data_IF_285736327699
#
_entry.id   IF_285736327699
#
_cell.length_a   1.000
_cell.length_b   1.000
_cell.length_c   1.000
_cell.angle_alpha   90.00
_cell.angle_beta   90.00
_cell.angle_gamma   90.00
#
_symmetry.space_group_name_H-M   'P 1'
#
loop_
_entity.id
_entity.type
_entity.pdbx_description
1 polymer ?
#
# COMPACT_ATOMS: atom_id res chain seq x y z
N UNK A 1 29.33 -63.72 -28.55
CA UNK A 1 29.00 -62.34 -28.53
C UNK A 1 27.07 -62.54 -28.40
N UNK A 2 26.91 -63.49 -28.89
CA UNK A 2 25.19 -63.71 -29.44
C UNK A 2 24.76 -64.09 -27.71
N UNK A 3 25.49 -64.55 -26.76
CA UNK A 3 24.60 -65.01 -25.62
C UNK A 3 24.46 -63.55 -24.15
N UNK A 4 25.62 -62.73 -24.90
CA UNK A 4 25.61 -61.08 -24.02
C UNK A 4 24.39 -60.81 -24.38
N UNK A 5 24.08 -60.55 -25.62
CA UNK A 5 22.63 -59.97 -26.10
C UNK A 5 21.81 -60.44 -25.51
N UNK A 6 21.39 -61.71 -25.55
CA UNK A 6 20.07 -62.10 -24.74
C UNK A 6 20.04 -61.76 -23.58
N UNK A 7 21.02 -61.91 -22.50
CA UNK A 7 20.74 -61.89 -21.12
C UNK A 7 20.69 -60.31 -20.71
N UNK A 8 20.54 -59.62 -21.52
CA UNK A 8 19.94 -58.05 -21.65
C UNK A 8 19.30 -57.59 -21.76
N UNK A 9 18.28 -58.57 -22.50
CA UNK A 9 16.85 -58.68 -22.94
C UNK A 9 16.08 -59.22 -22.27
N UNK A 10 16.52 -60.03 -20.50
CA UNK A 10 15.34 -60.81 -20.10
C UNK A 10 15.41 -60.17 -18.58
N UNK A 11 14.38 -60.13 -18.06
CA UNK A 11 14.46 -59.75 -16.60
C UNK A 11 13.57 -60.69 -15.88
N UNK A 12 13.68 -60.63 -13.92
CA UNK A 12 12.53 -61.19 -13.65
C UNK A 12 11.29 -60.18 -13.58
N UNK A 13 10.10 -60.78 -13.33
CA UNK A 13 8.89 -60.00 -13.45
C UNK A 13 7.67 -60.94 -12.79
N UNK A 14 6.94 -60.46 -12.26
CA UNK A 14 5.88 -61.03 -11.93
C UNK A 14 4.58 -60.93 -12.78
N UNK A 15 4.36 -62.60 -12.98
CA UNK A 15 3.27 -62.87 -13.96
C UNK A 15 2.13 -62.37 -12.80
N UNK A 16 1.43 -61.58 -13.17
CA UNK A 16 -0.20 -61.47 -12.76
C UNK A 16 -1.44 -61.92 -13.14
N UNK A 17 -1.83 -62.34 -12.78
CA UNK A 17 -3.06 -62.96 -12.96
C UNK A 17 -5.24 -62.73 -12.04
N UNK A 18 -5.26 -62.53 -12.77
CA UNK A 18 -7.24 -61.85 -11.83
C UNK A 18 -8.19 -62.83 -12.49
N UNK A 19 -9.11 -63.73 -11.59
CA UNK A 19 -9.95 -64.78 -11.99
C UNK A 19 -9.19 -66.14 -13.02
N UNK A 20 -8.12 -66.35 -13.09
CA UNK A 20 -7.48 -66.62 -13.97
C UNK A 20 -6.96 -66.77 -15.15
N UNK A 21 -7.61 -65.32 -15.11
CA UNK A 21 -7.10 -64.88 -16.76
C UNK A 21 -5.75 -63.96 -16.44
N UNK A 22 -4.58 -64.28 -17.33
CA UNK A 22 -3.14 -63.41 -17.54
C UNK A 22 -3.59 -62.35 -17.54
N UNK A 23 -3.48 -60.97 -16.61
CA UNK A 23 -3.16 -59.35 -17.06
C UNK A 23 -1.83 -59.29 -17.50
N UNK A 24 -0.60 -59.92 -17.57
CA UNK A 24 0.54 -59.42 -17.80
C UNK A 24 1.33 -59.64 -16.88
N UNK A 25 2.98 -59.19 -17.21
CA UNK A 25 3.89 -59.24 -16.56
C UNK A 25 4.49 -57.62 -16.06
N UNK A 26 4.65 -57.36 -14.72
CA UNK A 26 4.89 -55.89 -14.26
C UNK A 26 6.44 -56.27 -13.33
N UNK A 27 7.17 -55.16 -13.66
CA UNK A 27 8.37 -55.06 -12.66
C UNK A 27 8.31 -55.18 -11.29
N UNK A 28 7.30 -54.83 -10.46
CA UNK A 28 7.51 -55.35 -9.42
C UNK A 28 5.71 -55.07 -8.75
N UNK A 29 4.93 -55.19 -7.79
CA UNK A 29 3.61 -55.31 -7.11
C UNK A 29 3.25 -53.44 -7.05
N UNK A 30 4.10 -52.50 -6.90
CA UNK A 30 3.40 -51.17 -6.99
C UNK A 30 2.69 -50.98 -8.51
N UNK A 31 3.22 -51.44 -9.37
CA UNK A 31 2.45 -51.65 -10.82
C UNK A 31 1.43 -51.91 -10.93
N UNK A 32 0.60 -52.92 -9.98
CA UNK A 32 -0.80 -53.17 -9.75
C UNK A 32 -1.34 -52.51 -9.05
N UNK A 33 -0.68 -52.06 -7.63
CA UNK A 33 -1.34 -51.34 -6.76
C UNK A 33 -1.72 -50.02 -7.19
N UNK A 34 -1.05 -49.17 -8.42
CA UNK A 34 -1.14 -48.33 -9.30
C UNK A 34 -2.53 -48.50 -10.37
N UNK A 35 -2.17 -49.67 -10.75
CA UNK A 35 -3.34 -50.17 -11.81
C UNK A 35 -4.59 -50.26 -11.03
N UNK A 36 -5.16 -51.03 -9.79
CA UNK A 36 -6.08 -51.12 -9.51
C UNK A 36 -6.46 -49.96 -8.56
N UNK A 37 -5.62 -49.10 -8.21
CA UNK A 37 -6.29 -47.84 -7.58
C UNK A 37 -6.90 -46.65 -8.68
N UNK A 38 -6.15 -46.54 -10.14
CA UNK A 38 -6.72 -46.14 -11.55
C UNK A 38 -7.88 -46.76 -11.82
N UNK A 39 -7.95 -48.16 -11.63
CA UNK A 39 -9.28 -48.73 -12.02
C UNK A 39 -10.46 -48.49 -10.87
N UNK A 40 -10.29 -48.54 -9.50
CA UNK A 40 -11.35 -48.80 -8.88
C UNK A 40 -11.77 -46.94 -8.96
N UNK A 41 -11.00 -46.18 -9.37
CA UNK A 41 -11.28 -44.27 -10.02
C UNK A 41 -12.07 -44.28 -10.76
N UNK A 42 -12.15 -45.15 -11.70
CA UNK A 42 -12.69 -45.18 -13.35
C UNK A 42 -13.92 -45.61 -13.30
N UNK A 43 -14.30 -47.07 -12.35
CA UNK A 43 -15.18 -47.36 -12.12
C UNK A 43 -16.09 -47.08 -10.96
N UNK A 44 -15.77 -46.01 -9.94
CA UNK A 44 -16.58 -45.46 -9.17
C UNK A 44 -16.83 -43.93 -9.41
N UNK A 45 -17.64 -43.51 -8.71
CA UNK A 45 -18.24 -42.01 -8.98
C UNK A 45 -18.42 -41.33 -7.73
N UNK A 46 -17.98 -42.20 -6.69
CA UNK A 46 -17.30 -41.60 -5.15
C UNK A 46 -17.05 -42.35 -4.44
N UNK A 47 -16.14 -41.81 -3.37
CA UNK A 47 -14.87 -42.05 -2.76
C UNK A 47 -16.04 -43.24 -1.40
N UNK A 48 -17.25 -43.61 -1.87
CA UNK A 48 -17.87 -43.82 -0.79
C UNK A 48 -18.84 -45.03 -1.48
N UNK A 49 -18.23 -45.92 -2.65
CA UNK A 49 -19.18 -46.97 -3.00
C UNK A 49 -18.12 -47.84 -3.29
N UNK A 50 -18.22 -48.62 -2.24
CA UNK A 50 -17.19 -49.88 -2.42
C UNK A 50 -17.85 -50.94 -2.85
N UNK A 51 -18.59 -50.76 -3.63
CA UNK A 51 -19.12 -51.87 -4.38
C UNK A 51 -18.37 -53.02 -5.71
N UNK A 52 -17.25 -52.16 -6.13
CA UNK A 52 -16.16 -52.77 -6.93
C UNK A 52 -15.05 -53.91 -6.24
N UNK A 53 -15.92 -54.52 -5.63
CA UNK A 53 -14.67 -55.72 -4.98
C UNK A 53 -13.66 -56.42 -6.13
N UNK A 54 -12.87 -55.47 -6.26
CA UNK A 54 -11.59 -56.32 -7.06
C UNK A 54 -11.05 -57.62 -6.34
N UNK A 55 -11.24 -58.27 -6.77
CA UNK A 55 -10.53 -59.42 -5.69
C UNK A 55 -9.12 -59.64 -6.52
N UNK A 56 -7.93 -60.12 -4.81
CA UNK A 56 -6.49 -59.93 -4.81
C UNK A 56 -6.06 -60.68 -5.79
N UNK A 57 -5.14 -60.54 -6.71
CA UNK A 57 -4.47 -60.66 -7.97
C UNK A 57 -3.73 -62.19 -7.38
N UNK A 58 -3.15 -63.19 -8.28
CA UNK A 58 -2.27 -63.70 -7.91
C UNK A 58 -0.93 -63.36 -8.50
N UNK A 59 -0.19 -63.77 -7.94
CA UNK A 59 1.72 -63.91 -8.54
C UNK A 59 2.08 -64.67 -9.07
N UNK A 60 2.86 -64.76 -9.41
CA UNK A 60 4.26 -66.03 -10.41
C UNK A 60 5.09 -65.71 -10.79
N UNK A 61 6.42 -65.53 -9.67
CA UNK A 61 7.68 -65.25 -10.74
C UNK A 61 8.23 -65.88 -11.64
N UNK A 62 8.60 -65.10 -12.70
CA UNK A 62 8.50 -65.40 -13.97
C UNK A 62 9.89 -64.82 -14.85
N UNK A 63 10.74 -65.03 -15.54
CA UNK A 63 11.56 -64.89 -16.81
C UNK A 63 11.06 -64.55 -17.72
N UNK A 64 11.20 -63.20 -18.27
CA UNK A 64 10.24 -62.55 -19.53
C UNK A 64 11.52 -61.49 -19.98
N UNK A 65 10.85 -61.73 -21.06
CA UNK A 65 12.07 -60.58 -21.88
C UNK A 65 11.55 -59.07 -21.86
N UNK A 66 12.38 -57.87 -21.42
CA UNK A 66 11.82 -56.80 -20.58
C UNK A 66 10.48 -56.19 -21.98
N UNK A 67 10.50 -56.43 -22.85
CA UNK A 67 9.47 -56.08 -23.70
C UNK A 67 8.42 -56.05 -23.48
N UNK A 68 8.06 -57.56 -22.61
CA UNK A 68 6.92 -58.09 -21.94
C UNK A 68 6.03 -57.07 -21.02
N UNK A 69 6.76 -56.55 -20.43
CA UNK A 69 6.41 -55.88 -18.99
C UNK A 69 5.40 -54.56 -19.87
N UNK A 70 4.10 -54.46 -18.83
CA UNK A 70 3.70 -53.66 -18.63
C UNK A 70 2.88 -52.90 -18.06
N UNK A 71 3.28 -51.32 -18.28
CA UNK A 71 2.87 -50.06 -17.03
C UNK A 71 1.42 -50.04 -16.77
N UNK A 72 1.81 -49.13 -15.49
CA UNK A 72 0.47 -49.54 -14.45
C UNK A 72 -1.11 -49.09 -15.55
N UNK A 73 -0.69 -48.32 -16.70
CA UNK A 73 -2.35 -47.50 -17.40
C UNK A 73 -2.63 -48.94 -18.64
N UNK A 74 -1.73 -50.03 -18.73
CA UNK A 74 -1.79 -50.64 -19.67
C UNK A 74 -2.32 -51.99 -18.70
N UNK A 75 -2.29 -52.05 -17.65
CA UNK A 75 -2.54 -53.36 -16.49
C UNK A 75 -3.92 -52.83 -16.16
N UNK A 76 -4.47 -51.34 -15.86
CA UNK A 76 -5.41 -50.81 -15.50
C UNK A 76 -6.53 -51.16 -16.25
N UNK A 77 -6.15 -50.98 -17.85
CA UNK A 77 -7.39 -51.31 -18.89
C UNK A 77 -7.94 -52.76 -18.63
N UNK A 78 -6.79 -53.75 -18.63
CA UNK A 78 -6.97 -55.14 -18.57
C UNK A 78 -7.76 -55.14 -17.18
N UNK A 79 -7.65 -54.66 -16.13
CA UNK A 79 -8.39 -54.98 -14.74
C UNK A 79 -9.97 -54.37 -15.15
N UNK A 80 -10.27 -53.49 -16.08
CA UNK A 80 -11.70 -52.66 -16.14
C UNK A 80 -12.30 -53.56 -17.41
N UNK A 81 -10.94 -54.14 -18.46
CA UNK A 81 -12.15 -55.32 -19.13
C UNK A 81 -12.43 -56.41 -18.67
N UNK A 82 -11.87 -56.98 -17.35
CA UNK A 82 -12.03 -58.06 -16.97
C UNK A 82 -12.81 -58.37 -16.15
N UNK A 83 -13.43 -56.96 -15.52
CA UNK A 83 -13.81 -56.76 -14.16
C UNK A 83 -15.25 -56.06 -14.78
N UNK A 84 -15.50 -55.45 -15.93
CA UNK A 84 -16.53 -54.37 -16.58
C UNK A 84 -17.23 -55.49 -17.81
N UNK A 85 -18.90 -55.76 -18.08
CA UNK A 85 -19.55 -56.02 -19.19
C UNK A 85 -19.62 -54.96 -20.11
N UNK A 86 -19.64 -53.80 -19.95
CA UNK A 86 -19.38 -52.94 -20.86
C UNK A 86 -18.41 -51.66 -20.64
N UNK A 87 -17.45 -51.59 -21.69
CA UNK A 87 -16.78 -50.96 -22.04
C UNK A 87 -16.09 -50.15 -22.87
N UNK A 88 -15.73 -49.14 -23.16
CA UNK A 88 -15.82 -48.49 -24.49
C UNK A 88 -14.28 -47.57 -24.17
N UNK A 89 -13.55 -47.69 -25.39
CA UNK A 89 -12.18 -46.63 -25.59
C UNK A 89 -12.57 -44.89 -25.91
N UNK A 90 -12.28 -44.59 -24.13
CA UNK A 90 -12.77 -43.15 -24.20
C UNK A 90 -11.31 -42.18 -23.59
N UNK A 91 -12.04 -40.97 -23.56
CA UNK A 91 -10.48 -40.02 -22.83
C UNK A 91 -10.92 -39.85 -20.68
N UNK A 92 -10.42 -40.12 -20.03
CA UNK A 92 -10.82 -39.86 -19.23
C UNK A 92 -10.08 -38.33 -18.42
N UNK A 93 -11.31 -37.72 -18.10
CA UNK A 93 -10.51 -36.35 -17.35
C UNK A 93 -10.28 -36.25 -15.86
N UNK A 94 -9.35 -35.41 -15.86
CA UNK A 94 -8.59 -35.38 -14.05
C UNK A 94 -7.98 -34.55 -13.99
N UNK A 95 -8.58 -33.70 -12.94
CA UNK A 95 -8.18 -32.53 -12.39
C UNK A 95 -7.73 -32.30 -11.06
N UNK A 96 -6.24 -32.41 -11.11
CA UNK A 96 -5.10 -32.43 -9.76
C UNK A 96 -5.25 -33.91 -9.80
N UNK A 97 -5.25 -35.02 -10.37
CA UNK A 97 -4.90 -36.11 -10.51
C UNK A 97 -6.54 -36.97 -9.86
N UNK A 98 -7.04 -36.56 -9.70
CA UNK A 98 -8.26 -36.79 -9.17
C UNK A 98 -9.67 -36.84 -10.34
N UNK A 99 -10.01 -38.28 -10.64
CA UNK A 99 -10.51 -38.80 -11.90
C UNK A 99 -12.26 -37.93 -11.77
N UNK A 100 -12.64 -37.12 -13.15
CA UNK A 100 -14.11 -36.27 -12.42
C UNK A 100 -14.67 -37.34 -13.15
N UNK A 101 -14.41 -37.70 -15.03
CA UNK A 101 -15.23 -38.05 -15.70
C UNK A 101 -14.69 -38.52 -16.54
N UNK A 102 -15.30 -39.77 -17.76
CA UNK A 102 -14.70 -39.79 -19.15
C UNK A 102 -15.76 -39.33 -19.97
N UNK A 103 -14.74 -38.81 -21.15
CA UNK A 103 -15.72 -38.33 -22.32
C UNK A 103 -15.41 -39.24 -23.57
N UNK A 104 -16.31 -39.21 -24.67
CA UNK A 104 -16.16 -39.98 -25.67
C UNK A 104 -14.58 -39.79 -26.59
N UNK A 105 -14.83 -38.61 -26.90
CA UNK A 105 -13.27 -38.38 -27.37
C UNK A 105 -12.81 -36.56 -26.87
N UNK A 106 -11.39 -36.75 -26.87
CA UNK A 106 -10.42 -35.77 -25.98
C UNK A 106 -10.88 -33.85 -26.57
N UNK A 107 -11.27 -34.43 -28.21
CA UNK A 107 -11.91 -33.20 -28.90
C UNK A 107 -12.91 -32.37 -27.92
N UNK A 108 -13.75 -33.26 -27.30
CA UNK A 108 -14.88 -33.06 -26.74
C UNK A 108 -14.56 -32.38 -25.16
N UNK A 109 -13.99 -32.79 -24.76
CA UNK A 109 -13.20 -32.28 -23.75
C UNK A 109 -12.28 -30.83 -23.60
N UNK A 110 -11.64 -30.88 -24.53
CA UNK A 110 -10.75 -29.93 -24.75
C UNK A 110 -11.07 -28.50 -25.21
N UNK A 111 -12.50 -28.63 -26.03
CA UNK A 111 -13.22 -27.40 -26.43
C UNK A 111 -13.82 -27.03 -25.16
N UNK A 112 -14.46 -27.55 -24.25
CA UNK A 112 -15.25 -27.18 -23.43
C UNK A 112 -13.84 -26.19 -22.47
N UNK A 113 -12.98 -27.54 -22.21
CA UNK A 113 -11.67 -26.54 -21.23
C UNK A 113 -11.72 -25.06 -21.99
N UNK A 114 -11.07 -25.04 -23.23
CA UNK A 114 -10.78 -23.88 -24.20
C UNK A 114 -12.04 -22.90 -24.28
N UNK A 115 -13.05 -23.17 -24.39
CA UNK A 115 -14.55 -22.06 -23.70
C UNK A 115 -14.46 -21.58 -22.51
N UNK A 116 -13.96 -21.94 -21.67
CA UNK A 116 -13.96 -21.27 -20.28
C UNK A 116 -12.43 -20.55 -20.25
N UNK A 117 -11.41 -20.94 -20.91
CA UNK A 117 -10.11 -19.85 -20.83
C UNK A 117 -10.90 -18.57 -21.98
N UNK A 118 -11.23 -18.87 -23.06
CA UNK A 118 -11.61 -17.62 -23.68
C UNK A 118 -12.40 -17.13 -22.84
N UNK A 119 -13.62 -17.10 -22.15
CA UNK A 119 -14.17 -16.24 -21.55
C UNK A 119 -13.71 -15.17 -20.53
N UNK A 120 -12.13 -15.49 -20.47
CA UNK A 120 -11.10 -14.86 -19.83
C UNK A 120 -10.09 -14.06 -20.51
N UNK A 121 -10.09 -14.30 -21.17
CA UNK A 121 -9.12 -13.54 -22.55
C UNK A 121 -9.24 -12.68 -22.67
N UNK A 122 -7.61 -11.67 -22.41
CA UNK A 122 -7.65 -9.85 -22.74
C UNK A 122 -7.33 -9.96 -23.46
N UNK A 123 -7.73 -8.94 -24.17
CA UNK A 123 -7.58 -8.30 -25.72
C UNK A 123 -6.02 -7.69 -25.53
N UNK A 124 -5.60 -7.84 -24.61
CA UNK A 124 -4.07 -7.43 -24.55
C UNK A 124 -3.29 -8.71 -24.75
N UNK A 125 -2.11 -8.49 -26.08
CA UNK A 125 -1.23 -9.07 -26.68
C UNK A 125 -0.27 -10.17 -25.92
N UNK A 126 0.03 -9.45 -24.49
CA UNK A 126 1.18 -9.24 -23.56
C UNK A 126 0.27 -10.59 -21.92
N UNK A 127 -0.93 -10.64 -22.55
CA UNK A 127 -2.12 -12.08 -21.32
C UNK A 127 -1.72 -13.40 -21.67
N UNK A 128 -1.42 -14.06 -20.36
CA UNK A 128 -1.56 -15.33 -20.18
C UNK A 128 -2.62 -15.73 -19.50
N UNK A 129 -3.35 -16.86 -20.07
CA UNK A 129 -4.52 -17.54 -19.35
C UNK A 129 -4.49 -18.83 -19.54
N UNK A 130 -4.80 -19.34 -18.36
CA UNK A 130 -4.01 -20.89 -17.78
C UNK A 130 -5.30 -21.31 -16.66
N UNK A 131 -5.41 -22.57 -16.53
CA UNK A 131 -6.39 -23.30 -15.03
C UNK A 131 -4.78 -23.28 -13.87
N UNK A 132 -5.51 -23.32 -12.98
CA UNK A 132 -4.88 -22.85 -11.44
C UNK A 132 -4.27 -24.31 -11.55
N UNK A 133 -5.60 -25.23 -11.49
CA UNK A 133 -5.38 -26.51 -11.26
C UNK A 133 -5.34 -27.31 -12.62
N UNK A 134 -4.30 -28.56 -12.34
CA UNK A 134 -3.32 -29.10 -13.27
C UNK A 134 -4.71 -30.30 -14.30
N UNK A 135 -5.02 -29.77 -15.37
CA UNK A 135 -5.76 -30.51 -16.03
C UNK A 135 -5.20 -31.32 -17.16
N UNK A 136 -5.88 -32.94 -17.15
CA UNK A 136 -4.89 -34.20 -17.75
C UNK A 136 -6.32 -35.11 -18.04
N UNK A 137 -5.35 -35.19 -19.69
CA UNK A 137 -6.45 -35.80 -20.57
C UNK A 137 -5.83 -37.61 -20.81
N UNK A 138 -6.64 -38.26 -20.15
CA UNK A 138 -5.86 -39.89 -20.55
C UNK A 138 -6.84 -40.64 -21.15
N UNK A 139 -6.37 -41.39 -22.40
CA UNK A 139 -6.76 -42.41 -23.13
C UNK A 139 -6.72 -43.71 -22.74
N UNK A 140 -8.10 -44.27 -22.69
CA UNK A 140 -8.09 -46.10 -22.30
C UNK A 140 -9.62 -46.38 -22.46
N UNK A 141 -9.55 -47.43 -21.55
CA UNK A 141 -10.71 -48.25 -21.00
C UNK A 141 -11.62 -47.42 -20.55
N UNK A 142 -12.71 -47.06 -20.15
CA UNK A 142 -13.84 -46.58 -19.09
C UNK A 142 -14.91 -47.38 -19.19
N UNK A 143 -15.82 -47.67 -18.06
CA UNK A 143 -17.37 -47.86 -18.23
C UNK A 143 -17.97 -46.91 -19.19
N UNK A 144 -18.48 -47.29 -20.00
CA UNK A 144 -20.18 -47.08 -20.72
C UNK A 144 -21.35 -46.81 -19.84
N UNK A 145 -20.78 -46.00 -18.71
CA UNK A 145 -21.95 -45.49 -17.63
C UNK A 145 -22.30 -44.20 -17.89
N UNK A 146 -23.74 -43.55 -17.91
CA UNK A 146 -23.96 -42.30 -18.09
C UNK A 146 -23.63 -41.94 -16.83
N UNK A 147 -22.84 -42.36 -15.23
CA UNK A 147 -22.40 -41.57 -14.15
C UNK A 147 -20.98 -41.12 -14.40
N UNK A 148 -20.50 -42.09 -15.15
CA UNK A 148 -19.12 -41.45 -15.41
C UNK A 148 -18.78 -40.66 -16.79
N UNK A 149 -19.48 -41.62 -18.12
CA UNK A 149 -19.53 -41.11 -19.32
C UNK A 149 -20.55 -39.93 -19.69
N UNK A 150 -19.68 -38.67 -19.87
CA UNK A 150 -20.53 -37.73 -20.08
C UNK A 150 -20.21 -36.94 -21.44
N UNK A 151 -21.39 -36.67 -21.89
CA UNK A 151 -21.37 -35.30 -22.69
C UNK A 151 -20.61 -34.45 -22.90
N UNK A 152 -19.81 -33.60 -24.02
CA UNK A 152 -19.78 -32.25 -23.55
C UNK A 152 -20.22 -30.79 -23.01
N UNK A 153 -22.04 -31.33 -23.35
CA UNK A 153 -23.15 -30.26 -22.25
C UNK A 153 -23.02 -30.66 -20.91
N UNK A 154 -22.90 -32.10 -20.56
CA UNK A 154 -22.61 -32.05 -18.92
C UNK A 154 -21.12 -31.83 -18.23
N UNK A 155 -20.50 -32.28 -19.20
CA UNK A 155 -19.24 -31.64 -18.62
C UNK A 155 -18.77 -30.37 -18.24
N UNK A 156 -19.33 -29.36 -19.14
CA UNK A 156 -19.33 -27.87 -19.52
C UNK A 156 -20.47 -27.35 -17.90
N UNK A 157 -21.96 -28.32 -18.20
CA UNK A 157 -22.65 -27.83 -17.10
C UNK A 157 -21.71 -28.16 -15.29
N UNK A 158 -21.06 -29.24 -15.54
CA UNK A 158 -20.49 -29.60 -14.02
C UNK A 158 -19.40 -28.92 -13.68
N UNK A 159 -18.65 -28.21 -14.68
CA UNK A 159 -17.69 -27.63 -14.28
C UNK A 159 -18.03 -25.86 -13.65
N UNK A 160 -18.78 -25.11 -14.70
CA UNK A 160 -19.67 -24.48 -13.93
C UNK A 160 -20.46 -24.29 -12.81
N UNK A 161 -20.38 -25.52 -12.30
CA UNK A 161 -20.81 -25.73 -10.92
C UNK A 161 -19.91 -25.49 -9.58
N UNK A 162 -20.33 -25.45 -8.60
CA UNK A 162 -19.60 -25.22 -7.74
C UNK A 162 -19.19 -26.80 -7.12
N UNK A 163 -18.16 -27.01 -7.28
CA UNK A 163 -17.62 -28.44 -6.08
C UNK A 163 -17.39 -28.19 -4.88
N UNK A 164 -17.49 -27.09 -4.05
CA UNK A 164 -17.89 -26.93 -2.73
C UNK A 164 -18.28 -25.66 -2.64
N UNK A 165 -19.57 -25.63 -1.81
CA UNK A 165 -20.00 -24.57 -1.44
C UNK A 165 -19.78 -23.87 -0.43
N UNK A 166 -19.39 -22.38 -0.41
CA UNK A 166 -19.28 -20.99 0.14
C UNK A 166 -19.96 -21.93 1.79
N UNK A 167 -19.01 -22.00 2.64
CA UNK A 167 -19.76 -22.56 4.04
C UNK A 167 -19.69 -21.10 4.75
N UNK A 168 -21.09 -20.95 5.68
CA UNK A 168 -20.89 -20.00 6.66
C UNK A 168 -21.17 -20.38 8.03
N UNK A 169 -20.22 -19.87 9.30
CA UNK A 169 -20.85 -20.30 10.19
C UNK A 169 -21.14 -19.11 11.36
N UNK A 170 -22.18 -19.62 12.05
CA UNK A 170 -22.51 -18.29 13.05
C UNK A 170 -22.51 -18.23 14.29
N UNK A 171 -21.75 -17.36 14.79
CA UNK A 171 -21.15 -17.20 16.42
C UNK A 171 -21.92 -17.65 16.96
N UNK A 172 -21.66 -18.61 17.84
CA UNK A 172 -22.54 -18.61 19.32
C UNK A 172 -21.72 -18.27 20.89
N UNK A 173 -22.61 -17.56 21.63
CA UNK A 173 -22.10 -17.68 22.91
C UNK A 173 -21.07 -18.57 23.39
N UNK A 174 -19.87 -17.85 23.81
CA UNK A 174 -18.81 -18.65 24.14
C UNK A 174 -17.70 -18.93 22.86
N UNK A 175 -18.32 -18.45 21.90
CA UNK A 175 -17.05 -18.90 20.88
C UNK A 175 -15.88 -17.81 20.82
N UNK A 176 -14.62 -18.57 19.85
CA UNK A 176 -13.50 -17.23 20.02
C UNK A 176 -13.25 -17.58 18.61
N UNK A 177 -12.29 -17.00 17.96
CA UNK A 177 -11.79 -17.22 16.29
C UNK A 177 -10.89 -18.03 16.58
N UNK A 178 -10.04 -18.55 17.44
CA UNK A 178 -9.21 -19.55 17.63
C UNK A 178 -10.12 -20.89 17.60
N UNK A 179 -10.89 -20.92 18.04
CA UNK A 179 -12.07 -22.26 18.54
C UNK A 179 -12.93 -22.41 16.97
N UNK A 180 -13.51 -21.29 16.45
CA UNK A 180 -14.59 -21.83 15.17
C UNK A 180 -13.24 -22.05 14.35
N UNK A 181 -11.95 -21.77 13.75
CA UNK A 181 -11.32 -22.15 13.35
C UNK A 181 -10.74 -22.90 13.05
N UNK A 182 -9.92 -23.89 14.67
CA UNK A 182 -9.88 -25.07 14.83
C UNK A 182 -11.10 -26.29 14.60
N UNK A 183 -12.08 -26.19 14.49
CA UNK A 183 -13.04 -26.36 14.49
C UNK A 183 -13.84 -27.19 13.01
N UNK A 184 -13.51 -26.12 12.60
CA UNK A 184 -13.55 -26.24 10.88
C UNK A 184 -12.21 -26.68 9.81
N UNK A 185 -10.74 -27.18 10.66
CA UNK A 185 -9.75 -27.45 10.19
C UNK A 185 -8.96 -26.57 9.21
N UNK A 186 -9.24 -25.11 10.04
CA UNK A 186 -8.23 -23.64 9.61
C UNK A 186 -7.59 -23.42 10.91
N UNK A 187 -6.49 -22.44 10.18
CA UNK A 187 -5.34 -21.95 11.47
C UNK A 187 -6.17 -20.18 11.54
N UNK A 188 -6.51 -19.69 12.35
CA UNK A 188 -6.53 -18.28 12.74
C UNK A 188 -6.48 -17.67 11.73
N UNK A 189 -5.35 -17.65 11.21
CA UNK A 189 -4.66 -16.76 9.81
C UNK A 189 -5.46 -17.06 9.20
N UNK A 190 -6.00 -18.41 8.36
CA UNK A 190 -6.68 -19.10 7.41
C UNK A 190 -8.16 -18.46 7.59
N UNK A 191 -8.49 -18.38 8.96
CA UNK A 191 -10.11 -17.73 8.98
C UNK A 191 -9.73 -16.55 8.67
N UNK A 192 -9.24 -15.38 9.11
CA UNK A 192 -9.36 -14.13 9.20
C UNK A 192 -8.49 -13.94 8.07
N UNK A 193 -8.17 -14.56 6.51
CA UNK A 193 -8.06 -14.51 4.96
C UNK A 193 -9.34 -14.51 4.54
N UNK A 194 -9.77 -15.45 5.07
CA UNK A 194 -11.14 -15.60 4.64
C UNK A 194 -12.79 -14.55 4.67
N UNK A 195 -12.27 -13.71 6.24
CA UNK A 195 -12.86 -12.91 6.35
C UNK A 195 -12.09 -10.91 6.51
N UNK A 196 -11.67 -10.67 5.52
CA UNK A 196 -10.99 -9.78 5.68
C UNK A 196 -11.74 -8.47 6.47
N UNK A 197 -12.80 -8.36 6.37
CA UNK A 197 -13.72 -7.21 7.38
C UNK A 197 -14.05 -7.77 8.46
N UNK A 198 -13.54 -9.12 8.68
CA UNK A 198 -13.30 -9.74 10.59
C UNK A 198 -12.68 -8.71 11.50
N UNK A 199 -13.32 -7.72 12.04
CA UNK A 199 -12.40 -7.43 13.48
C UNK A 199 -11.76 -8.27 14.46
N UNK A 200 -10.74 -7.77 15.10
CA UNK A 200 -10.42 -8.90 16.29
C UNK A 200 -11.51 -9.10 17.45
N UNK A 201 -12.50 -8.78 17.37
CA UNK A 201 -13.64 -9.18 18.27
C UNK A 201 -14.81 -9.73 17.55
N UNK A 202 -15.23 -11.06 17.95
CA UNK A 202 -16.28 -11.41 17.31
C UNK A 202 -17.95 -11.38 17.95
N UNK A 203 -18.84 -11.02 17.50
CA UNK A 203 -20.01 -11.56 18.60
C UNK A 203 -21.14 -12.16 18.27
N UNK A 204 -21.98 -13.24 19.33
CA UNK A 204 -22.94 -13.86 19.01
C UNK A 204 -23.94 -13.19 17.79
N UNK A 205 -23.73 -13.87 16.95
CA UNK A 205 -24.95 -13.81 15.43
C UNK A 205 -24.03 -13.49 14.27
N UNK A 206 -22.90 -13.13 14.41
CA UNK A 206 -22.02 -12.60 13.33
C UNK A 206 -21.96 -14.03 12.48
N UNK A 207 -21.90 -13.69 11.07
CA UNK A 207 -21.87 -14.61 10.43
C UNK A 207 -20.76 -14.68 9.48
N UNK A 208 -19.65 -15.70 9.80
CA UNK A 208 -18.51 -15.96 9.62
C UNK A 208 -18.20 -17.24 8.54
N UNK A 209 -17.40 -16.88 7.86
CA UNK A 209 -16.43 -17.81 6.16
C UNK A 209 -15.69 -18.93 6.79
N UNK A 210 -15.93 -19.93 6.71
CA UNK A 210 -15.15 -21.31 7.20
C UNK A 210 -14.77 -21.62 6.26
N UNK A 211 -15.65 -21.94 5.02
CA UNK A 211 -15.19 -22.35 3.74
C UNK A 211 -15.68 -21.15 2.53
N UNK A 212 -14.34 -21.29 1.85
CA UNK A 212 -14.75 -20.31 0.36
C UNK A 212 -15.60 -21.72 -0.54
N UNK A 213 -16.60 -21.07 -1.58
CA UNK A 213 -16.56 -21.77 -2.52
C UNK A 213 -15.26 -22.35 -3.61
N UNK A 214 -15.69 -23.29 -3.47
CA UNK A 214 -14.51 -23.80 -4.48
C UNK A 214 -15.05 -24.41 -6.41
N UNK A 215 -14.37 -24.09 -7.09
CA UNK A 215 -14.58 -24.30 -8.46
C UNK A 215 -13.93 -25.41 -8.66
N UNK A 216 -14.73 -26.35 -9.90
CA UNK A 216 -13.90 -27.99 -10.23
C UNK A 216 -12.31 -27.04 -10.98
N UNK A 217 -12.53 -26.01 -11.63
CA UNK A 217 -11.42 -24.78 -12.29
C UNK A 217 -10.96 -23.69 -11.73
N UNK A 218 -9.90 -22.91 -11.47
CA UNK A 218 -9.80 -21.67 -11.39
C UNK A 218 -8.93 -21.50 -12.54
N UNK A 219 -9.62 -20.41 -13.01
CA UNK A 219 -8.58 -19.58 -14.36
C UNK A 219 -7.77 -18.85 -13.58
N UNK A 220 -6.62 -18.50 -14.07
CA UNK A 220 -5.31 -17.67 -14.25
C UNK A 220 -5.40 -16.80 -14.88
N UNK A 221 -5.00 -15.39 -14.69
CA UNK A 221 -4.66 -14.68 -15.82
C UNK A 221 -3.48 -14.04 -15.26
N UNK A 222 -2.18 -14.23 -16.60
CA UNK A 222 -1.09 -12.97 -16.17
C UNK A 222 -1.10 -12.17 -16.95
N UNK A 223 -0.80 -10.55 -16.99
CA UNK A 223 -1.10 -9.81 -17.28
C UNK A 223 -0.33 -8.75 -17.39
N UNK A 224 0.77 -7.88 -18.01
CA UNK A 224 1.71 -6.55 -17.46
C UNK A 224 0.13 -5.52 -17.55
N UNK A 225 0.84 -4.12 -16.22
CA UNK A 225 -0.10 -3.59 -16.12
C UNK A 225 0.85 -2.06 -15.60
N UNK A 226 0.59 -1.10 -16.04
CA UNK A 226 1.61 -0.30 -16.24
C UNK A 226 0.90 1.02 -14.94
N UNK A 227 1.58 1.40 -13.54
CA UNK A 227 0.69 2.51 -12.92
C UNK A 227 2.12 4.02 -13.39
N UNK A 228 1.84 4.70 -12.30
CA UNK A 228 2.62 6.10 -12.60
C UNK A 228 2.62 6.22 -11.29
N UNK A 229 3.96 6.67 -10.39
CA UNK A 229 4.02 6.86 -9.27
C UNK A 229 4.53 8.06 -9.08
N UNK A 230 4.47 8.77 -7.91
CA UNK A 230 4.87 10.08 -7.75
C UNK A 230 6.39 9.74 -7.20
N UNK A 231 7.28 10.77 -7.16
CA UNK A 231 9.02 10.63 -6.75
C UNK A 231 9.15 12.04 -6.48
N UNK A 232 9.34 11.50 -4.96
CA UNK A 232 9.24 13.16 -4.18
C UNK A 232 11.10 14.01 -4.43
N UNK A 233 10.79 15.01 -4.30
CA UNK A 233 12.19 15.98 -4.32
C UNK A 233 12.67 16.24 -3.05
N UNK A 234 14.60 16.31 -3.46
CA UNK A 234 15.29 16.52 -2.19
C UNK A 234 14.79 18.23 -2.21
N UNK A 235 15.23 18.85 -0.74
CA UNK A 235 15.54 20.06 -0.40
C UNK A 235 16.82 20.35 -0.15
N UNK A 236 17.69 21.13 -1.20
CA UNK A 236 18.80 21.67 -1.38
C UNK A 236 18.75 22.76 0.00
N UNK A 237 19.37 22.83 0.85
CA UNK A 237 19.85 23.78 2.22
C UNK A 237 21.38 24.42 1.74
N UNK A 238 21.14 26.15 1.46
CA UNK A 238 22.47 26.84 1.53
C UNK A 238 22.23 27.79 2.81
N UNK A 239 23.04 27.99 3.09
CA UNK A 239 23.56 28.96 4.43
C UNK A 239 23.70 30.39 4.34
N UNK A 240 22.84 31.05 4.78
CA UNK A 240 22.54 32.53 4.20
C UNK A 240 22.88 33.51 5.49
N UNK A 241 24.29 34.27 5.52
CA UNK A 241 24.51 35.13 6.56
C UNK A 241 23.78 36.32 6.43
N UNK A 242 23.60 36.72 5.59
CA UNK A 242 22.65 37.66 5.79
C UNK A 242 20.92 37.81 6.75
N UNK A 243 20.34 36.57 6.41
CA UNK A 243 19.53 36.30 7.43
C UNK A 243 19.48 35.88 8.56
N UNK A 244 18.84 36.10 10.07
CA UNK A 244 18.97 35.80 11.40
C UNK A 244 18.84 34.11 11.13
N UNK A 245 19.58 33.11 12.13
CA UNK A 245 19.49 32.31 12.69
C UNK A 245 18.60 31.83 12.95
N UNK A 246 17.60 30.47 12.20
CA UNK A 246 16.53 30.23 12.57
C UNK A 246 15.32 30.67 11.65
N UNK A 247 15.70 31.39 10.77
CA UNK A 247 14.70 32.12 9.37
C UNK A 247 15.48 31.11 8.19
N UNK A 248 14.30 30.87 7.82
CA UNK A 248 14.51 30.39 6.01
C UNK A 248 13.16 31.07 4.97
N UNK A 249 14.32 30.78 3.71
CA UNK A 249 13.46 31.43 2.70
C UNK A 249 13.62 30.59 1.46
N UNK A 250 12.51 30.03 0.53
CA UNK A 250 12.20 29.13 -0.34
C UNK A 250 12.62 29.95 -1.44
N UNK A 251 13.24 29.51 -2.20
CA UNK A 251 14.01 30.44 -3.32
C UNK A 251 13.99 30.14 -5.15
N UNK A 252 13.34 28.29 -4.69
CA UNK A 252 13.13 27.81 -5.41
C UNK A 252 12.06 26.67 -5.14
N UNK A 253 10.56 26.64 -5.47
CA UNK A 253 9.92 25.35 -5.14
C UNK A 253 10.32 23.85 -5.91
N UNK A 254 10.23 22.99 -4.92
CA UNK A 254 10.68 21.49 -5.26
C UNK A 254 9.14 21.19 -6.41
N UNK A 255 9.50 20.36 -7.23
CA UNK A 255 8.54 19.80 -7.94
C UNK A 255 8.34 17.77 -8.27
N UNK A 256 7.27 17.45 -7.91
CA UNK A 256 7.82 15.78 -7.57
C UNK A 256 8.04 15.32 -9.17
N UNK A 257 9.12 14.47 -9.64
CA UNK A 257 9.29 13.50 -10.62
C UNK A 257 7.82 12.35 -10.73
N UNK A 258 8.13 11.79 -11.68
CA UNK A 258 7.05 10.57 -11.89
C UNK A 258 8.31 9.49 -12.44
N UNK A 259 7.62 8.11 -11.83
CA UNK A 259 8.19 6.67 -12.18
C UNK A 259 7.15 6.06 -12.76
N UNK A 260 7.07 5.79 -14.00
CA UNK A 260 6.13 4.58 -14.82
C UNK A 260 6.86 3.46 -14.13
N UNK A 261 5.67 2.79 -13.53
CA UNK A 261 6.41 1.35 -13.15
C UNK A 261 5.21 0.00 -13.97
N UNK A 262 5.85 -0.89 -14.62
CA UNK A 262 5.10 -2.16 -14.94
C UNK A 262 5.45 -3.21 -14.02
N UNK A 263 4.02 -3.39 -13.98
CA UNK A 263 4.46 -5.08 -13.18
C UNK A 263 3.33 -6.14 -14.25
N UNK A 264 3.97 -7.20 -13.61
CA UNK A 264 3.37 -8.32 -13.78
C UNK A 264 2.65 -8.89 -12.74
N UNK A 265 1.33 -8.97 -13.44
CA UNK A 265 0.05 -9.21 -12.58
C UNK A 265 -0.85 -10.44 -12.62
N UNK A 266 -1.15 -11.42 -11.74
CA UNK A 266 -1.68 -12.42 -11.20
C UNK A 266 -3.04 -12.02 -10.81
N UNK A 267 -3.99 -13.09 -11.67
CA UNK A 267 -5.45 -13.02 -11.11
C UNK A 267 -6.22 -13.92 -11.05
N UNK A 268 -6.26 -14.52 -10.16
CA UNK A 268 -7.44 -16.05 -9.99
C UNK A 268 -8.75 -15.29 -10.05
N UNK A 269 -9.55 -16.12 -11.60
CA UNK A 269 -11.27 -15.92 -10.96
C UNK A 269 -11.39 -14.21 -10.75
N UNK A 270 -10.65 -13.72 -11.53
CA UNK A 270 -10.69 -12.15 -11.31
C UNK A 270 -10.01 -11.53 -10.63
N UNK A 271 -9.79 -12.11 -9.27
CA UNK A 271 -9.27 -11.51 -8.15
C UNK A 271 -7.83 -11.57 -8.35
N UNK A 272 -7.19 -9.74 -7.87
CA UNK A 272 -5.88 -10.00 -8.35
C UNK A 272 -5.40 -10.35 -7.07
N UNK A 273 -4.09 -11.69 -7.20
CA UNK A 273 -3.39 -12.10 -5.47
C UNK A 273 -2.13 -11.81 -5.84
N UNK A 274 -1.09 -11.20 -7.07
CA UNK A 274 0.03 -11.12 -6.33
C UNK A 274 -0.09 -10.24 -8.08
N UNK A 275 1.27 -9.08 -7.18
CA UNK A 275 2.11 -8.35 -8.89
C UNK A 275 3.35 -8.44 -8.38
N UNK A 276 4.26 -8.01 -9.59
CA UNK A 276 5.89 -7.92 -9.34
C UNK A 276 5.88 -7.19 -10.62
N UNK A 277 6.75 -6.29 -9.84
CA UNK A 277 7.77 -5.01 -10.60
C UNK A 277 8.46 -5.64 -11.65
N UNK A 278 8.55 -5.39 -13.03
CA UNK A 278 9.17 -5.94 -14.14
C UNK A 278 10.08 -4.93 -14.53
N UNK A 279 9.68 -3.25 -14.33
CA UNK A 279 10.23 -2.50 -14.89
C UNK A 279 9.97 -1.19 -14.19
N UNK A 280 10.87 -0.13 -13.98
CA UNK A 280 10.71 1.28 -13.70
C UNK A 280 10.99 1.63 -14.49
N UNK A 281 10.72 2.88 -14.73
CA UNK A 281 11.12 4.29 -15.51
C UNK A 281 10.62 5.58 -15.70
N UNK A 282 11.89 5.98 -14.97
CA UNK A 282 11.70 7.47 -14.64
C UNK A 282 10.74 8.14 -15.93
N UNK A 283 10.07 9.24 -15.97
CA UNK A 283 9.16 9.90 -16.91
C UNK A 283 9.32 11.52 -16.31
N UNK A 284 9.64 11.34 -15.75
CA UNK A 284 9.85 13.17 -15.21
C UNK A 284 10.60 13.01 -13.98
N UNK A 285 11.81 14.05 -14.11
CA UNK A 285 12.74 14.15 -12.95
C UNK A 285 12.14 14.57 -12.01
N UNK A 286 12.24 14.78 -10.68
CA UNK A 286 11.87 15.56 -9.80
C UNK A 286 12.93 16.97 -10.04
N UNK A 287 12.19 17.91 -9.37
CA UNK A 287 12.91 19.24 -9.14
C UNK A 287 13.12 19.52 -7.67
N UNK A 288 14.26 19.48 -7.41
CA UNK A 288 14.87 19.82 -5.63
C UNK A 288 14.14 21.42 -5.12
N UNK A 289 13.75 21.34 -3.91
CA UNK A 289 13.48 22.68 -3.50
C UNK A 289 14.77 23.22 -2.92
N UNK A 290 15.17 24.51 -3.25
CA UNK A 290 16.28 25.43 -3.00
C UNK A 290 15.62 26.00 -1.78
N UNK A 291 16.64 25.78 -0.71
CA UNK A 291 15.97 26.97 0.45
C UNK A 291 17.02 27.41 1.36
N UNK A 292 17.08 28.60 1.96
CA UNK A 292 18.26 29.35 2.10
C UNK A 292 17.78 29.50 3.95
N UNK A 293 19.13 29.12 4.85
CA UNK A 293 18.97 28.80 6.31
C UNK A 293 19.89 30.08 6.44
N UNK A 294 19.24 30.89 7.60
CA UNK A 294 20.15 32.22 7.86
C UNK A 294 20.71 31.59 9.44
N UNK A 295 22.06 32.38 9.02
CA UNK A 295 23.47 31.92 9.99
C UNK A 295 23.77 33.14 10.71
N UNK A 296 23.12 34.14 10.56
CA UNK A 296 23.40 35.39 11.57
C UNK A 296 22.91 35.37 12.82
N UNK A 297 24.08 35.83 13.41
CA UNK A 297 23.55 36.04 14.74
C UNK A 297 22.16 37.01 15.51
N UNK A 298 21.91 36.11 16.48
CA UNK A 298 20.79 37.16 17.02
C UNK A 298 21.44 37.79 17.94
N UNK A 299 22.48 37.58 18.25
CA UNK A 299 23.20 38.16 19.75
C UNK A 299 23.98 40.01 18.94
N UNK A 300 23.08 40.97 19.50
CA UNK A 300 23.66 42.25 18.89
C UNK A 300 24.63 43.18 19.86
N UNK A 301 25.41 43.52 19.56
CA UNK A 301 25.89 45.09 20.11
C UNK A 301 25.06 45.52 21.25
N UNK A 302 25.53 45.60 22.27
CA UNK A 302 24.50 45.74 23.48
C UNK A 302 23.81 44.94 24.55
N UNK A 303 24.71 43.59 24.31
CA UNK A 303 24.27 42.45 25.11
C UNK A 303 22.93 42.08 25.17
N UNK A 304 22.19 41.98 24.79
CA UNK A 304 20.65 41.65 24.77
C UNK A 304 20.35 40.58 23.33
N UNK A 305 19.47 39.61 23.66
CA UNK A 305 19.70 38.33 22.63
C UNK A 305 17.89 39.01 21.49
N UNK A 306 18.09 39.09 20.89
CA UNK A 306 16.64 39.69 19.60
C UNK A 306 15.88 38.23 19.53
N UNK A 307 14.48 38.31 19.63
CA UNK A 307 13.37 37.44 19.13
C UNK A 307 13.23 37.79 17.69
N UNK A 308 13.97 36.61 16.78
CA UNK A 308 13.16 36.93 15.16
C UNK A 308 12.12 35.71 15.05
N UNK A 309 10.72 36.47 14.05
CA UNK A 309 10.00 35.44 13.57
C UNK A 309 10.93 34.59 12.60
N UNK A 310 9.51 33.67 12.13
CA UNK A 310 9.78 32.74 11.22
C UNK A 310 9.60 33.58 9.88
N UNK A 311 8.78 34.51 9.78
CA UNK A 311 9.11 35.27 8.38
C UNK A 311 10.02 36.72 8.75
N UNK A 312 11.07 36.90 9.18
CA UNK A 312 12.49 37.54 9.65
C UNK A 312 12.03 38.68 10.29
N UNK A 313 11.35 39.46 10.86
CA UNK A 313 10.83 40.23 12.08
C UNK A 313 11.72 39.92 13.17
N UNK A 314 12.24 40.87 13.68
CA UNK A 314 12.77 40.93 15.20
C UNK A 314 11.62 41.45 16.51
N UNK A 315 11.23 41.17 16.78
CA UNK A 315 10.75 41.33 18.08
C UNK A 315 11.08 43.03 18.74
N UNK A 316 10.28 44.12 18.51
CA UNK A 316 10.77 46.03 18.10
C UNK A 316 11.40 46.50 19.80
N UNK A 317 11.20 45.54 20.96
CA UNK A 317 11.43 45.57 21.90
C UNK A 317 11.95 44.76 22.93
N UNK A 318 13.25 44.10 22.98
CA UNK A 318 13.84 42.88 23.49
C UNK A 318 13.06 42.34 25.04
N UNK A 319 13.19 43.23 26.08
CA UNK A 319 12.94 43.43 27.22
C UNK A 319 11.24 43.28 28.07
N UNK A 320 10.93 44.39 26.70
CA UNK A 320 9.08 44.26 27.06
C UNK A 320 8.18 43.13 26.19
N UNK A 321 8.18 41.83 27.04
CA UNK A 321 7.80 40.29 26.43
C UNK A 321 6.02 40.56 26.37
N UNK A 322 5.28 41.81 27.12
CA UNK A 322 4.05 41.72 27.44
C UNK A 322 3.36 42.57 26.34
N UNK A 323 2.41 41.69 26.05
CA UNK A 323 0.97 42.65 25.02
C UNK A 323 0.27 43.15 25.78
N UNK A 324 -0.05 44.54 26.42
CA UNK A 324 -0.85 45.37 27.29
C UNK A 324 -1.96 45.92 26.26
N UNK A 325 -1.90 45.81 25.48
CA UNK A 325 -3.24 46.37 24.33
C UNK A 325 -2.54 45.65 22.80
N UNK A 326 -3.55 44.96 22.29
CA UNK A 326 -3.54 44.34 21.16
C UNK A 326 -3.89 45.60 19.99
N UNK A 327 -3.65 45.25 18.27
CA UNK A 327 -4.34 45.65 17.92
C UNK A 327 -6.22 45.51 17.62
N UNK A 328 -6.82 46.40 16.81
CA UNK A 328 -7.80 46.33 16.99
C UNK A 328 -8.93 47.52 17.77
N UNK A 329 -10.39 47.20 17.75
CA UNK A 329 -11.19 48.15 18.48
C UNK A 329 -11.09 47.55 19.95
N UNK A 330 -10.79 48.60 20.69
CA UNK A 330 -10.76 49.17 22.19
C UNK A 330 -11.83 49.94 22.81
N UNK A 331 -11.83 50.03 23.96
CA UNK A 331 -12.58 51.04 24.67
C UNK A 331 -11.01 51.49 25.88
N UNK A 332 -11.27 52.85 25.31
CA UNK A 332 -9.82 53.87 25.91
C UNK A 332 -10.64 54.67 26.31
N UNK A 333 -10.21 54.71 28.14
CA UNK A 333 -11.30 56.07 28.55
C UNK A 333 -12.84 56.69 28.69
N UNK A 334 -13.49 55.24 28.23
CA UNK A 334 -15.17 55.34 27.97
C UNK A 334 -14.97 55.19 26.69
N UNK A 335 -14.24 55.48 25.56
CA UNK A 335 -14.88 55.73 24.97
C UNK A 335 -14.32 54.69 23.26
N UNK A 336 -15.13 54.30 22.14
CA UNK A 336 -14.55 53.28 21.57
C UNK A 336 -13.47 53.72 20.35
N UNK A 337 -12.11 53.23 20.75
CA UNK A 337 -11.30 53.33 19.90
C UNK A 337 -10.40 52.47 18.88
N UNK A 338 -9.88 52.79 17.39
CA UNK A 338 -9.13 51.43 16.71
C UNK A 338 -7.62 51.55 17.43
N UNK A 339 -7.18 50.80 17.50
CA UNK A 339 -5.53 50.56 17.78
C UNK A 339 -4.80 50.37 16.69
N UNK A 340 -4.01 51.05 16.02
CA UNK A 340 -3.19 50.62 15.09
C UNK A 340 -2.31 49.83 15.02
N UNK A 341 -1.97 49.56 16.28
CA UNK A 341 -0.80 48.54 17.05
C UNK A 341 -0.79 47.79 17.02
N UNK A 342 0.24 47.76 18.47
CA UNK A 342 0.60 46.72 19.63
C UNK A 342 1.18 47.58 20.88
N UNK A 343 0.59 47.67 21.85
CA UNK A 343 1.31 48.05 23.19
C UNK A 343 2.07 47.09 24.23
N UNK A 344 3.62 47.09 24.29
CA UNK A 344 4.53 46.36 24.44
C UNK A 344 4.90 47.25 25.69
N UNK A 345 5.27 46.29 26.95
CA UNK A 345 5.79 46.38 28.07
C UNK A 345 6.60 45.68 28.47
N UNK A 346 7.06 45.89 29.80
CA UNK A 346 7.86 44.87 30.27
C UNK A 346 6.81 44.04 31.24
N UNK A 347 6.98 42.64 31.79
CA UNK A 347 6.11 41.89 32.52
C UNK A 347 6.14 42.92 33.88
N UNK A 348 4.95 43.60 34.85
CA UNK A 348 4.80 44.08 35.88
C UNK A 348 4.91 45.35 35.03
N UNK A 349 5.26 46.31 34.12
CA UNK A 349 5.00 47.32 33.77
C UNK A 349 6.74 48.00 33.95
N UNK A 350 7.02 49.37 34.19
CA UNK A 350 8.33 50.31 34.51
C UNK A 350 9.06 49.96 32.91
N UNK A 351 8.41 49.83 31.88
CA UNK A 351 9.16 49.99 30.72
C UNK A 351 10.45 51.42 30.12
N UNK A 352 10.16 52.25 30.81
CA UNK A 352 10.94 53.40 30.65
C UNK A 352 12.60 53.14 30.37
N UNK A 353 13.08 53.29 29.47
CA UNK A 353 14.83 53.38 29.01
C UNK A 353 15.00 51.83 28.70
N UNK A 354 14.07 50.98 28.46
CA UNK A 354 14.18 49.79 27.58
C UNK A 354 14.17 49.92 25.79
N UNK A 355 15.26 49.45 25.41
CA UNK A 355 15.35 49.58 24.54
C UNK A 355 14.47 49.42 23.36
N UNK A 356 14.47 49.96 22.57
CA UNK A 356 13.83 49.49 21.33
C UNK A 356 14.67 49.58 20.04
N UNK A 357 14.97 48.33 19.07
CA UNK A 357 15.19 47.85 17.82
C UNK A 357 14.10 47.82 16.82
N UNK A 358 15.07 47.87 15.34
CA UNK A 358 14.79 48.39 13.92
C UNK A 358 14.17 46.56 13.79
N UNK A 359 12.84 46.39 13.48
CA UNK A 359 12.26 45.27 13.22
C UNK A 359 12.71 44.63 12.17
N UNK A 360 13.42 45.41 10.99
CA UNK A 360 13.80 44.40 9.97
C UNK A 360 14.91 45.79 9.46
N UNK A 361 15.60 45.41 8.71
CA UNK A 361 16.29 46.35 7.79
C UNK A 361 15.53 47.41 6.87
N UNK A 362 16.33 48.67 6.93
CA UNK A 362 15.39 49.65 6.18
C UNK A 362 16.41 50.94 6.32
N UNK A 363 15.25 52.15 5.89
CA UNK A 363 16.29 53.33 6.08
C UNK A 363 15.09 54.10 6.42
N UNK A 364 15.62 55.05 7.85
CA UNK A 364 14.64 56.10 8.64
C UNK A 364 14.28 56.79 7.64
N UNK A 365 12.58 56.91 7.32
CA UNK A 365 11.83 57.72 6.90
C UNK A 365 11.55 59.22 7.47
N UNK A 366 11.02 59.02 8.57
CA UNK A 366 11.25 60.00 9.44
C UNK A 366 11.19 59.79 10.62
N UNK A 367 11.67 61.06 11.44
CA UNK A 367 11.81 61.07 13.25
C UNK A 367 10.77 62.22 13.17
N UNK A 368 10.00 62.09 14.36
CA UNK A 368 9.36 63.01 15.20
C UNK A 368 9.75 63.30 16.39
N UNK A 369 9.88 64.20 16.78
CA UNK A 369 9.72 64.90 18.10
C UNK A 369 8.83 65.79 18.69
N UNK A 370 7.58 65.41 19.52
CA UNK A 370 6.28 65.79 19.52
C UNK A 370 5.72 65.56 21.00
N UNK A 371 5.50 65.99 21.85
CA UNK A 371 4.69 66.04 22.87
C UNK A 371 3.33 65.50 22.95
N UNK A 372 2.61 65.57 21.60
CA UNK A 372 0.97 64.87 21.45
C UNK A 372 1.12 63.70 20.44
N UNK A 373 0.27 62.71 20.43
CA UNK A 373 -0.16 62.02 19.39
C UNK A 373 0.64 60.89 19.92
N UNK A 374 1.50 60.42 18.99
CA UNK A 374 2.07 59.03 18.82
C UNK A 374 3.87 59.81 19.57
N UNK A 375 3.99 60.59 20.07
CA UNK A 375 4.80 61.09 20.87
C UNK A 375 6.27 61.44 20.04
N UNK A 376 7.42 61.19 20.67
CA UNK A 376 8.45 60.80 19.97
C UNK A 376 8.21 59.74 19.22
N UNK A 377 8.81 59.76 17.77
CA UNK A 377 8.22 58.23 16.80
C UNK A 377 9.41 58.30 15.88
N UNK A 378 9.38 57.14 15.32
CA UNK A 378 10.34 56.72 14.26
C UNK A 378 9.47 55.96 13.17
N UNK A 379 9.68 56.33 12.02
CA UNK A 379 9.22 55.55 10.90
C UNK A 379 10.30 54.57 10.10
N UNK A 380 10.37 53.33 9.92
CA UNK A 380 11.40 52.87 8.67
C UNK A 380 10.65 52.47 7.97
N UNK A 381 11.29 52.72 6.21
CA UNK A 381 10.80 52.09 5.54
C UNK A 381 11.73 51.09 5.13
N UNK A 382 11.15 49.88 5.20
CA UNK A 382 11.72 48.76 4.22
C UNK A 382 11.80 48.21 2.89
N UNK A 383 10.95 48.79 2.26
CA UNK A 383 11.12 48.63 0.73
C UNK A 383 9.79 47.63 0.76
N UNK A 384 9.06 47.41 -0.80
CA UNK A 384 8.50 46.73 -1.23
C UNK A 384 6.83 47.27 -0.34
N UNK A 385 6.70 48.43 -0.23
CA UNK A 385 5.62 49.08 0.74
C UNK A 385 5.67 48.70 2.11
N UNK A 386 6.31 47.79 2.74
CA UNK A 386 6.26 47.83 4.60
C UNK A 386 7.20 48.66 4.86
N UNK A 387 6.35 49.24 6.07
CA UNK A 387 6.67 50.09 7.09
C UNK A 387 6.98 49.44 8.56
N UNK A 388 7.42 50.26 9.41
CA UNK A 388 7.12 49.96 10.93
C UNK A 388 7.03 51.56 11.60
N UNK A 389 6.56 51.22 12.85
CA UNK A 389 6.27 52.86 13.57
C UNK A 389 6.62 52.32 14.65
N UNK A 390 7.74 53.18 15.57
CA UNK A 390 7.63 52.96 16.75
C UNK A 390 7.79 54.16 17.18
N UNK A 391 6.54 54.41 18.29
CA UNK A 391 6.44 55.48 19.03
C UNK A 391 6.05 55.33 20.40
N UNK A 392 6.12 56.69 20.90
CA UNK A 392 6.15 57.34 22.38
C UNK A 392 7.27 56.75 23.23
N UNK A 393 8.47 56.95 22.00
CA UNK A 393 9.95 56.95 22.61
C UNK A 393 10.43 57.89 23.78
N UNK A 394 11.13 57.64 24.63
CA UNK A 394 11.61 58.35 25.65
C UNK A 394 12.52 59.64 24.82
N UNK A 395 12.23 60.69 25.41
CA UNK A 395 13.10 62.13 25.40
C UNK A 395 14.35 61.84 25.10
N UNK A 396 14.54 62.30 23.89
CA UNK A 396 16.63 62.35 23.88
C UNK A 396 17.10 61.01 23.89
N UNK A 397 15.84 60.08 23.53
CA UNK A 397 16.47 58.77 23.32
C UNK A 397 17.08 58.12 22.08
N UNK A 398 16.23 58.82 20.69
CA UNK A 398 16.60 58.46 19.28
C UNK A 398 17.82 58.54 18.31
N UNK A 399 18.47 57.50 18.45
CA UNK A 399 19.74 57.70 18.14
C UNK A 399 20.01 57.23 16.92
N UNK A 400 18.97 57.55 15.97
CA UNK A 400 19.00 57.41 14.36
C UNK A 400 18.31 58.40 13.90
N UNK A 401 18.97 58.98 12.53
CA UNK A 401 18.42 60.26 11.74
C UNK A 401 17.42 59.67 10.34
N UNK A 402 16.94 60.64 9.77
CA UNK A 402 16.08 60.54 8.45
C UNK A 402 16.83 60.26 7.70
N UNK A 403 16.83 59.41 7.06
CA UNK A 403 17.94 58.51 5.87
C UNK A 403 19.04 57.77 5.97
N UNK A 404 19.24 57.63 7.16
CA UNK A 404 20.30 56.49 7.92
C UNK A 404 19.43 54.93 7.79
N UNK A 405 20.21 54.37 7.16
CA UNK A 405 20.12 53.11 6.72
C UNK A 405 20.33 51.82 8.46
N UNK A 406 19.41 51.23 9.05
CA UNK A 406 19.67 50.28 10.36
C UNK A 406 19.19 49.58 9.90
N UNK A 407 20.06 48.34 10.86
CA UNK A 407 20.37 46.97 10.53
C UNK A 407 18.78 46.41 11.83
N UNK A 408 17.92 45.18 11.29
CA UNK A 408 17.20 44.31 11.97
C UNK A 408 17.88 44.45 13.25
N UNK A 409 17.47 44.47 14.53
CA UNK A 409 18.07 44.42 15.50
C UNK A 409 18.73 45.75 16.09
N UNK A 410 19.35 46.56 15.31
CA UNK A 410 19.52 47.60 16.06
C UNK A 410 19.27 48.43 16.94
N UNK A 411 19.87 48.67 17.86
CA UNK A 411 19.28 50.20 18.26
C UNK A 411 19.00 51.44 17.74
N UNK A 412 17.89 51.82 17.76
CA UNK A 412 16.90 52.66 17.26
C UNK A 412 16.33 53.98 18.66
N UNK A 413 16.20 53.48 19.58
CA UNK A 413 15.60 54.48 20.77
C UNK A 413 15.34 53.86 21.81
N UNK A 414 14.27 54.49 22.87
CA UNK A 414 14.33 53.35 24.44
C UNK A 414 12.73 54.11 24.61
N UNK A 415 11.99 53.08 25.00
CA UNK A 415 10.54 52.81 25.74
C UNK A 415 10.91 54.25 26.09
N UNK A 416 9.55 55.45 26.16
CA UNK A 416 9.27 56.40 27.29
C UNK A 416 7.96 56.56 27.47
N UNK A 417 7.31 58.02 27.32
CA UNK A 417 5.89 57.93 27.58
C UNK A 417 5.54 59.37 27.21
N UNK A 418 6.12 59.64 25.45
CA UNK A 418 5.80 61.05 25.24
C UNK A 418 4.37 60.67 24.43
N UNK A 419 3.38 61.90 24.16
CA UNK A 419 2.65 62.19 23.64
C UNK A 419 1.58 61.54 24.11
N UNK A 420 0.09 60.69 23.63
CA UNK A 420 -1.10 60.63 24.07
C UNK A 420 -0.82 59.27 24.65
N UNK A 421 -0.21 59.21 25.91
CA UNK A 421 -0.58 57.54 26.47
C UNK A 421 -0.79 57.74 28.02
N UNK A 422 -1.04 56.66 28.57
CA UNK A 422 -1.34 55.86 29.90
C UNK A 422 -0.34 55.90 30.89
N UNK A 423 0.66 55.22 30.20
CA UNK A 423 1.68 54.84 31.10
C UNK A 423 3.24 54.17 29.86
N UNK A 424 3.84 54.27 30.58
CA UNK A 424 5.58 53.74 29.62
C UNK A 424 5.41 52.47 28.81
N UNK A 425 5.00 52.44 27.50
CA UNK A 425 4.95 51.36 26.77
C UNK A 425 5.22 51.62 25.25
N UNK A 426 6.32 50.82 24.14
CA UNK A 426 6.82 51.42 22.91
C UNK A 426 4.73 50.84 22.25
N UNK A 427 4.53 51.73 21.80
CA UNK A 427 3.79 51.17 20.55
C UNK A 427 3.97 51.45 19.47
N UNK A 428 3.77 50.20 18.79
CA UNK A 428 4.68 49.47 17.48
C UNK A 428 3.69 49.11 16.44
N UNK A 429 3.88 49.52 15.20
CA UNK A 429 3.08 49.30 14.21
C UNK A 429 4.01 48.51 12.88
N UNK A 430 2.75 48.02 12.21
CA UNK A 430 3.17 47.39 11.05
C UNK A 430 2.41 47.93 9.86
N UNK A 431 2.87 48.55 8.79
CA UNK A 431 2.37 49.25 7.78
C UNK A 431 2.33 48.60 6.52
N UNK A 432 1.31 48.40 5.89
CA UNK A 432 2.07 47.69 4.78
C UNK A 432 0.56 48.66 3.47
N UNK A 433 1.32 49.06 2.69
CA UNK A 433 1.14 49.50 1.36
C UNK A 433 -0.16 50.84 1.91
N UNK A 434 0.33 51.18 3.00
CA UNK A 434 -0.09 52.65 3.51
C UNK A 434 -0.71 52.18 4.56
N UNK A 435 -1.40 50.87 4.69
CA UNK A 435 -2.82 50.86 5.66
C UNK A 435 -1.52 49.71 7.17
N UNK A 436 -1.94 50.01 8.35
CA UNK A 436 -1.92 49.63 9.49
C UNK A 436 -2.30 47.79 9.62
N UNK A 437 -1.58 46.86 9.75
CA UNK A 437 -2.12 46.00 9.87
C UNK A 437 -1.81 44.95 11.03
N UNK A 438 -2.33 44.34 11.81
CA UNK A 438 -2.12 43.49 13.36
C UNK A 438 -0.19 43.05 13.36
N UNK A 439 0.69 43.85 14.13
CA UNK A 439 2.18 42.91 14.28
C UNK A 439 1.86 41.80 14.55
N UNK A 440 1.09 41.38 15.35
CA UNK A 440 1.59 39.76 15.94
C UNK A 440 1.79 38.95 15.33
N UNK A 441 1.12 38.54 14.69
CA UNK A 441 2.09 37.36 13.44
C UNK A 441 2.74 37.62 12.58
N UNK A 442 3.53 38.87 12.71
CA UNK A 442 4.81 39.08 12.27
C UNK A 442 5.93 39.14 12.91
N UNK A 443 6.27 39.68 14.40
CA UNK A 443 6.99 39.63 15.10
C UNK A 443 6.88 38.40 16.33
N UNK A 444 5.78 37.18 16.05
CA UNK A 444 5.59 36.89 17.15
C UNK A 444 6.52 35.00 16.24
#
# INVERSE_FOLDING_TARGET
>A
MLTVNYWSSVTFALKVSYDNKELGYISDESVYNEAQSAAKARMTTTKTDSSAKLDDPTYELSLVNVNKLVDSSILCDRIIENSESNVTNACGIYIDDEFICSVKNETDATSVFNAILEKHKVTDSNSFVDFVEKVEYVQGLYPDDPKTMWDASKLKKQLEQTKQAKKTYTVKDGDTIYGIAVANGLTEKQLMALNPDMGEYIHTGDQIVVSNEVNYVRVKVMRTETRTVEVDYDTEKTNDASMFKGTTRVTRKGEKGEDTITELVTYIDGQRVTSQEVSRVRTKEPVNEKKLIGTKSTRVNGGYNIKVSGRGFVWPAPACTFVSSPYGWRTLRGYRDFHTGVDLTLPGGGSTGAVIVASLDGTVESVRRSNSGYGHCIVINHGGGVKTRYAHCLAGSISVSVGQHVSAGQAIARVGSTGNVTGPHLHFEIIINGSTVNPLPYIR
#
